data_IF_801312669673
#
_entry.id   IF_801312669673
#
_cell.length_a   1.000
_cell.length_b   1.000
_cell.length_c   1.000
_cell.angle_alpha   90.00
_cell.angle_beta   90.00
_cell.angle_gamma   90.00
#
_symmetry.space_group_name_H-M   'P 1'
#
loop_
_entity.id
_entity.type
_entity.pdbx_description
1 polymer ?
#
# COMPACT_ATOMS: atom_id res chain seq x y z
N UNK A 1 -8.99 28.82 -9.68
CA UNK A 1 -8.22 27.74 -8.87
C UNK A 1 -8.64 26.06 -9.57
N UNK A 2 -7.92 25.43 -10.42
CA UNK A 2 -8.93 24.06 -10.52
C UNK A 2 -8.29 23.32 -9.28
N UNK A 3 -9.33 22.39 -8.84
CA UNK A 3 -9.12 21.06 -8.76
C UNK A 3 -8.83 19.94 -9.46
N UNK A 4 -7.51 18.97 -9.10
CA UNK A 4 -6.95 18.10 -10.40
C UNK A 4 -7.90 16.78 -9.74
N UNK A 5 -7.81 16.62 -8.30
CA UNK A 5 -8.55 15.29 -7.62
C UNK A 5 -9.63 16.34 -6.55
N UNK A 6 -10.81 15.99 -6.76
CA UNK A 6 -11.72 15.84 -5.81
C UNK A 6 -11.67 14.71 -4.77
N UNK A 7 -12.09 15.54 -3.91
CA UNK A 7 -11.88 14.85 -1.85
C UNK A 7 -10.66 14.25 -1.51
N UNK A 8 -9.33 14.19 -2.78
CA UNK A 8 -8.04 14.21 -2.46
C UNK A 8 -7.56 14.79 -0.94
N UNK A 9 -7.19 13.47 -0.24
CA UNK A 9 -6.83 13.80 1.30
C UNK A 9 -5.31 14.01 1.85
N UNK A 10 -4.23 12.96 0.88
CA UNK A 10 -2.70 12.21 1.11
C UNK A 10 -2.21 12.77 -0.40
N UNK A 11 -1.32 12.93 -0.43
CA UNK A 11 -0.34 12.72 -2.31
C UNK A 11 0.54 12.19 -1.69
N UNK A 12 1.67 11.57 -2.31
CA UNK A 12 2.57 10.96 -2.13
C UNK A 12 3.47 11.18 -3.80
N UNK A 13 5.00 11.26 -3.64
CA UNK A 13 5.70 11.77 -5.12
C UNK A 13 6.54 10.79 -5.12
N UNK A 14 7.08 10.02 -5.63
CA UNK A 14 7.64 8.57 -6.20
C UNK A 14 8.37 8.74 -7.20
N UNK A 15 9.56 8.96 -7.62
CA UNK A 15 9.54 9.45 -9.04
C UNK A 15 9.56 7.99 -9.94
N UNK A 16 8.79 7.85 -11.48
CA UNK A 16 8.33 8.95 -12.04
C UNK A 16 6.64 9.46 -10.92
N UNK A 17 6.24 8.09 -10.91
CA UNK A 17 4.75 8.69 -10.42
C UNK A 17 4.53 9.25 -9.21
N UNK A 18 2.75 9.85 -9.69
CA UNK A 18 3.00 10.82 -8.10
C UNK A 18 1.78 9.97 -7.79
N UNK A 19 0.92 10.26 -6.80
CA UNK A 19 -0.31 9.48 -6.34
C UNK A 19 -0.73 10.25 -5.13
N UNK A 20 -1.86 10.55 -5.31
CA UNK A 20 -3.21 10.78 -4.28
C UNK A 20 -3.87 9.91 -4.16
N UNK A 21 -4.51 10.07 -2.69
CA UNK A 21 -5.49 8.92 -1.83
C UNK A 21 -6.90 9.74 -2.01
N UNK A 22 -8.03 9.83 -2.68
CA UNK A 22 -8.79 10.48 -2.33
C UNK A 22 -10.11 9.66 -1.80
N UNK A 23 -10.97 10.24 -1.40
CA UNK A 23 -12.42 9.55 -0.63
C UNK A 23 -13.10 9.47 -1.49
N UNK A 24 -13.56 8.49 -1.10
CA UNK A 24 -15.03 7.83 -1.76
C UNK A 24 -16.27 8.53 -1.29
N UNK A 25 -16.68 9.56 -2.42
CA UNK A 25 -18.14 10.61 -1.56
C UNK A 25 -19.66 9.04 -1.02
N UNK A 26 -19.08 7.98 -1.69
CA UNK A 26 -20.43 7.11 -1.76
C UNK A 26 -20.45 6.23 -0.22
N UNK A 27 -19.03 6.04 -0.40
CA UNK A 27 -18.63 5.13 0.82
C UNK A 27 -17.08 5.97 1.52
N UNK A 28 -17.57 6.84 2.43
CA UNK A 28 -16.99 7.97 3.08
C UNK A 28 -15.79 7.26 3.75
N UNK A 29 -15.50 6.03 4.18
CA UNK A 29 -14.94 5.52 4.75
C UNK A 29 -13.48 4.99 3.59
N UNK A 30 -14.22 4.74 3.03
CA UNK A 30 -13.29 4.00 1.78
C UNK A 30 -12.55 4.93 0.90
N UNK A 31 -11.17 5.04 0.48
CA UNK A 31 -10.44 5.80 0.07
C UNK A 31 -9.55 5.17 -1.69
N UNK A 32 -9.82 6.13 -2.36
CA UNK A 32 -9.02 5.43 -3.71
C UNK A 32 -7.62 5.93 -3.96
N UNK A 33 -6.82 5.09 -4.82
CA UNK A 33 -5.31 5.57 -5.13
C UNK A 33 -5.59 5.97 -6.20
N UNK A 34 -5.38 7.44 -6.75
CA UNK A 34 -4.69 7.75 -7.98
C UNK A 34 -3.58 7.80 -8.18
N UNK A 35 -3.13 7.58 -9.60
CA UNK A 35 -2.20 7.66 -9.67
C UNK A 35 -1.55 8.92 -11.56
N UNK A 36 -0.66 9.59 -11.56
CA UNK A 36 -0.23 10.22 -12.47
C UNK A 36 1.58 9.56 -13.06
N UNK A 37 1.36 9.19 -13.98
CA UNK A 37 2.94 8.82 -14.53
C UNK A 37 3.45 9.99 -15.22
N UNK A 38 2.92 11.65 -15.06
CA UNK A 38 3.35 11.98 -16.28
C UNK A 38 3.56 13.52 -15.53
N UNK A 39 4.00 13.15 -14.43
CA UNK A 39 4.36 14.43 -13.24
C UNK A 39 3.40 14.95 -12.70
N UNK A 40 1.81 14.64 -12.43
CA UNK A 40 0.66 15.75 -12.15
C UNK A 40 0.11 16.23 -13.17
N UNK A 41 0.41 16.03 -14.65
CA UNK A 41 -0.66 16.45 -15.94
C UNK A 41 -1.57 15.29 -15.89
N UNK A 42 -1.82 14.24 -15.62
CA UNK A 42 -2.87 13.59 -16.03
C UNK A 42 -3.09 12.25 -14.75
N UNK A 43 -4.16 12.37 -14.30
CA UNK A 43 -4.21 11.27 -13.04
C UNK A 43 -5.32 10.24 -13.17
N UNK A 44 -4.82 8.75 -13.18
CA UNK A 44 -6.19 7.83 -13.13
C UNK A 44 -6.26 6.89 -11.79
N UNK A 45 -7.57 6.40 -11.77
CA UNK A 45 -7.83 5.54 -10.43
C UNK A 45 -6.74 4.22 -10.81
N UNK A 46 -6.02 3.51 -9.51
CA UNK A 46 -5.13 2.76 -9.70
C UNK A 46 -6.28 1.40 -9.55
N UNK A 47 -5.69 0.49 -10.91
CA UNK A 47 -6.49 -1.26 -10.64
C UNK A 47 -6.05 -2.24 -9.67
N UNK A 48 -7.02 -2.53 -9.03
CA UNK A 48 -6.21 -3.37 -8.17
C UNK A 48 -7.05 -4.60 -9.04
N UNK A 49 -6.31 -6.03 -8.20
CA UNK A 49 -6.72 -7.49 -8.99
C UNK A 49 -8.26 -8.13 -8.68
N UNK A 50 -8.82 -6.95 -7.43
CA UNK A 50 -10.48 -7.78 -6.78
C UNK A 50 -10.80 -5.99 -6.84
N UNK A 51 -12.28 -6.16 -5.72
CA UNK A 51 -12.83 -5.15 -5.05
C UNK A 51 -12.13 -5.01 -3.77
N UNK A 52 -11.36 -4.39 -3.60
CA UNK A 52 -10.71 -3.83 -2.58
C UNK A 52 -11.59 -2.80 -1.51
N UNK A 53 -11.78 -3.22 0.51
CA UNK A 53 -11.98 -2.34 1.08
C UNK A 53 -10.75 -1.88 1.46
N UNK A 54 -10.54 -0.38 0.52
CA UNK A 54 -9.44 0.18 0.86
C UNK A 54 -9.56 1.65 1.53
N UNK A 55 -9.06 1.79 2.95
CA UNK A 55 -8.78 2.43 3.91
C UNK A 55 -7.68 3.49 4.03
N UNK A 56 -6.51 2.83 3.73
CA UNK A 56 -5.72 3.63 3.24
C UNK A 56 -4.16 3.05 2.63
N UNK A 57 -3.71 3.97 2.25
CA UNK A 57 -2.58 3.43 1.23
C UNK A 57 -1.21 4.03 1.68
N UNK A 58 -0.29 3.14 1.50
CA UNK A 58 1.50 3.70 1.78
C UNK A 58 2.67 3.06 1.04
N UNK A 59 3.04 3.48 0.34
CA UNK A 59 3.86 3.25 -0.80
C UNK A 59 5.46 3.10 0.19
N UNK A 60 6.08 1.63 0.02
CA UNK A 60 6.34 0.96 0.42
C UNK A 60 8.16 1.23 0.29
N UNK A 61 7.75 0.29 -1.24
CA UNK A 61 9.20 1.21 -1.94
C UNK A 61 8.55 1.23 -3.81
N UNK A 62 9.53 1.48 -4.31
CA UNK A 62 9.42 2.47 -5.54
C UNK A 62 10.33 2.30 -6.46
N UNK A 63 11.29 1.37 -6.30
CA UNK A 63 12.75 1.14 -6.82
C UNK A 63 12.65 0.50 -8.04
N UNK A 64 13.23 0.10 -9.15
CA UNK A 64 13.44 -0.92 -10.22
C UNK A 64 12.07 -0.69 -11.16
N UNK A 65 11.32 0.30 -10.91
CA UNK A 65 10.36 0.61 -12.26
C UNK A 65 9.12 -0.27 -12.07
N UNK A 66 8.74 -0.56 -10.65
CA UNK A 66 7.83 -0.87 -9.98
C UNK A 66 7.50 -0.39 -8.45
N UNK A 67 6.49 0.01 -8.34
CA UNK A 67 5.93 0.34 -7.09
C UNK A 67 5.31 -0.42 -6.14
N UNK A 68 5.62 -0.78 -5.04
CA UNK A 68 4.94 -1.53 -3.79
C UNK A 68 4.47 -0.43 -2.90
N UNK A 69 3.13 -0.85 -2.99
CA UNK A 69 2.21 -0.03 -1.80
C UNK A 69 1.40 -1.24 -0.62
N UNK A 70 1.61 -1.02 0.22
CA UNK A 70 0.63 -1.56 1.50
C UNK A 70 -0.93 -0.88 1.67
N UNK A 71 -2.16 -1.95 1.40
CA UNK A 71 -3.24 -1.59 1.52
C UNK A 71 -3.25 -1.80 2.89
N UNK A 72 -4.34 -1.03 3.50
CA UNK A 72 -5.04 -1.97 4.99
C UNK A 72 -6.54 -1.56 4.73
N UNK A 73 -7.05 -3.16 5.01
CA UNK A 73 -8.41 -3.31 4.47
C UNK A 73 -9.18 -3.42 5.95
N UNK A 74 -10.16 -2.88 6.21
CA UNK A 74 -11.47 -2.88 7.55
C UNK A 74 -10.87 -2.52 8.90
N UNK A 75 -11.41 -2.88 9.34
CA UNK A 75 -11.24 -3.17 11.28
C UNK A 75 -10.47 -4.34 11.36
N UNK A 76 -10.32 -5.32 10.49
CA UNK A 76 -10.00 -6.62 10.97
C UNK A 76 -8.08 -6.68 10.79
N UNK A 77 -7.84 -5.78 9.85
CA UNK A 77 -6.66 -5.30 9.57
C UNK A 77 -5.41 -4.86 10.48
N UNK A 78 -6.22 -4.17 11.36
CA UNK A 78 -5.43 -3.15 12.17
C UNK A 78 -4.05 -3.70 12.18
N UNK A 79 -4.09 -4.77 12.83
CA UNK A 79 -2.38 -5.52 12.89
C UNK A 79 -1.28 -6.22 11.61
N UNK A 80 -2.04 -6.19 10.42
CA UNK A 80 -1.51 -6.29 9.22
C UNK A 80 -2.20 -5.45 7.73
N UNK A 81 -1.26 -5.99 7.05
CA UNK A 81 -1.69 -5.28 5.87
C UNK A 81 -1.24 -6.08 4.38
N UNK A 82 -2.12 -6.00 3.09
CA UNK A 82 -1.24 -6.63 1.91
C UNK A 82 -0.31 -5.44 1.10
N UNK A 83 0.69 -6.11 0.97
CA UNK A 83 1.26 -6.00 -0.32
C UNK A 83 1.38 -5.85 -1.63
N UNK A 84 0.86 -4.59 -2.79
CA UNK A 84 0.55 -4.99 -4.01
C UNK A 84 1.99 -4.46 -4.22
N UNK A 85 2.53 -4.86 -5.55
CA UNK A 85 3.25 -4.46 -6.68
C UNK A 85 2.63 -3.86 -7.82
N UNK A 86 2.51 -2.17 -8.34
CA UNK A 86 2.12 -1.97 -9.73
C UNK A 86 3.23 -3.07 -10.88
N UNK A 87 2.58 -2.80 -11.88
CA UNK A 87 3.11 -3.05 -13.42
C UNK A 87 4.15 -2.00 -13.96
N UNK A 88 4.38 -2.07 -15.32
CA UNK A 88 5.35 -0.87 -15.38
C UNK A 88 4.76 0.23 -15.62
N UNK A 89 3.22 0.72 -15.63
CA UNK A 89 2.94 1.74 -15.86
C UNK A 89 2.10 2.38 -14.70
N UNK A 90 2.62 1.64 -13.67
CA UNK A 90 2.50 2.20 -12.30
C UNK A 90 0.97 2.44 -11.77
N UNK A 91 0.14 1.89 -12.83
CA UNK A 91 -1.23 1.90 -12.23
C UNK A 91 -1.89 0.45 -12.14
N UNK A 92 -1.75 -1.32 -12.73
CA UNK A 92 -2.21 -2.28 -12.71
C UNK A 92 -1.33 -3.00 -11.69
N UNK A 93 -2.19 -2.77 -10.33
CA UNK A 93 -1.52 -3.67 -9.24
C UNK A 93 -1.68 -4.92 -9.29
N UNK A 94 -0.86 -5.62 -8.96
CA UNK A 94 -1.12 -6.98 -8.38
C UNK A 94 -0.71 -7.57 -7.16
N UNK A 95 -1.67 -8.59 -6.22
CA UNK A 95 -1.34 -9.00 -4.87
C UNK A 95 0.06 -9.58 -4.64
N UNK A 96 1.16 -9.31 -4.11
CA UNK A 96 2.24 -9.91 -4.04
C UNK A 96 2.50 -10.71 -2.15
N UNK A 97 1.81 -9.72 -1.24
CA UNK A 97 1.99 -10.73 -0.29
C UNK A 97 0.92 -9.96 1.11
N UNK A 98 0.32 -11.28 1.18
CA UNK A 98 -1.06 -11.06 2.16
C UNK A 98 -0.35 -10.97 4.07
N UNK A 99 -0.90 -10.29 4.87
CA UNK A 99 -0.84 -10.51 5.87
C UNK A 99 0.35 -10.22 6.48
N UNK A 100 0.92 -9.25 6.24
CA UNK A 100 2.15 -8.60 6.59
C UNK A 100 2.33 -7.85 7.60
N UNK A 101 2.88 -8.37 8.53
CA UNK A 101 2.66 -7.52 10.07
C UNK A 101 3.02 -6.02 10.00
N UNK A 102 2.16 -5.45 10.81
CA UNK A 102 2.28 -3.75 11.13
C UNK A 102 3.12 -3.56 12.45
N UNK A 103 3.66 -2.35 12.23
CA UNK A 103 4.20 -1.91 13.31
C UNK A 103 3.14 -0.75 14.15
N UNK A 104 3.04 -0.14 15.52
CA UNK A 104 2.86 0.31 15.89
C UNK A 104 2.09 2.07 15.62
N UNK A 105 3.09 2.17 14.35
CA UNK A 105 2.82 3.06 13.82
C UNK A 105 2.17 2.91 12.07
N UNK A 106 1.58 1.66 11.97
CA UNK A 106 1.12 1.05 10.78
C UNK A 106 2.04 1.25 9.96
N UNK A 107 2.74 0.64 9.70
CA UNK A 107 4.13 0.55 9.07
C UNK A 107 4.36 -1.42 8.61
N UNK A 108 4.50 -1.68 7.39
CA UNK A 108 4.33 -2.45 6.96
C UNK A 108 6.10 -3.56 7.70
N UNK A 109 6.63 -4.50 7.91
CA UNK A 109 7.46 -5.01 8.30
C UNK A 109 7.82 -6.17 6.47
N UNK A 110 7.95 -5.26 5.68
CA UNK A 110 8.27 -5.27 4.70
C UNK A 110 9.92 -4.40 4.24
N UNK A 111 10.68 -4.99 3.76
CA UNK A 111 12.06 -4.56 3.55
C UNK A 111 13.01 -4.94 2.34
N UNK A 112 13.42 -3.89 1.69
CA UNK A 112 14.32 -4.39 0.44
C UNK A 112 15.74 -4.66 1.21
N UNK A 113 16.19 -6.07 0.07
CA UNK A 113 17.49 -6.36 -0.16
C UNK A 113 18.32 -5.18 -0.13
N UNK A 114 18.93 -4.67 0.46
CA UNK A 114 19.95 -3.43 -0.16
C UNK A 114 21.20 -4.02 -0.70
N UNK A 115 22.14 -3.96 -1.98
CA UNK A 115 22.91 -4.87 -2.83
C UNK A 115 22.21 -5.87 -3.28
N UNK A 116 20.96 -6.70 -3.74
CA UNK A 116 20.60 -7.96 -4.01
C UNK A 116 19.32 -7.16 -4.69
N UNK A 117 19.36 -6.94 -6.51
CA UNK A 117 17.90 -5.77 -6.62
C UNK A 117 16.88 -7.14 -6.87
N UNK A 118 15.47 -6.71 -6.54
CA UNK A 118 14.44 -7.63 -6.80
C UNK A 118 14.62 -8.34 -5.43
N UNK A 119 15.38 -8.19 -4.21
CA UNK A 119 15.26 -9.27 -3.35
C UNK A 119 14.45 -8.51 -2.11
N UNK A 120 13.29 -8.92 -1.76
CA UNK A 120 12.79 -8.56 -0.24
C UNK A 120 12.54 -9.28 1.00
N UNK A 121 12.55 -8.56 2.35
CA UNK A 121 11.99 -9.46 3.42
C UNK A 121 10.72 -9.31 4.18
N UNK A 122 9.98 -9.84 4.41
CA UNK A 122 9.03 -9.25 5.31
C UNK A 122 8.17 -10.65 6.19
N UNK A 123 8.08 -9.78 7.29
CA UNK A 123 7.08 -10.87 8.43
C UNK A 123 5.96 -10.63 8.16
N UNK A 124 5.25 -11.77 7.65
CA UNK A 124 3.64 -12.22 7.87
C UNK A 124 3.56 -13.19 8.97
N UNK A 125 1.93 -13.08 9.31
CA UNK A 125 1.14 -14.41 9.72
C UNK A 125 0.52 -14.87 9.74
N UNK A 126 1.02 -16.17 10.19
CA UNK A 126 0.09 -17.78 9.08
C UNK A 126 -1.32 -17.69 10.64
N UNK A 127 -2.15 -18.14 9.91
CA UNK A 127 -3.37 -18.41 10.76
C UNK A 127 -4.19 -17.39 11.79
N UNK A 128 -4.79 -17.45 12.84
CA UNK A 128 -5.50 -16.50 13.76
C UNK A 128 -4.45 -15.81 14.24
N UNK A 129 -3.42 -16.24 14.78
CA UNK A 129 -2.16 -15.78 15.36
C UNK A 129 -2.32 -14.05 15.61
N UNK A 130 -2.26 -13.38 16.56
CA UNK A 130 -2.09 -12.23 17.12
C UNK A 130 -0.73 -11.81 17.06
N UNK A 131 0.12 -10.89 15.80
CA UNK A 131 1.78 -10.26 15.90
C UNK A 131 2.08 -10.71 17.38
N UNK A 132 1.40 -9.66 18.12
CA UNK A 132 1.84 -9.23 19.40
C UNK A 132 2.13 -10.30 20.68
N UNK A 133 1.39 -11.92 20.76
CA UNK A 133 1.42 -13.03 20.91
C UNK A 133 2.65 -13.38 20.71
N UNK A 134 2.46 -13.75 19.19
CA UNK A 134 3.91 -14.35 18.76
C UNK A 134 5.57 -13.63 18.69
N UNK A 135 5.50 -12.13 18.91
CA UNK A 135 6.53 -12.10 18.96
C UNK A 135 7.16 -12.16 20.59
N UNK A 136 6.25 -11.93 21.10
CA UNK A 136 6.44 -11.73 23.21
C UNK A 136 6.94 -13.34 23.65
N UNK A 137 6.25 -14.52 22.97
CA UNK A 137 5.64 -16.05 23.05
C UNK A 137 7.11 -16.90 23.54
N UNK A 138 8.22 -16.12 22.70
CA UNK A 138 9.50 -17.12 22.60
C UNK A 138 10.00 -16.01 23.85
N UNK A 139 9.92 -15.34 24.56
CA UNK A 139 10.52 -15.05 25.81
C UNK A 139 10.17 -15.48 27.20
N UNK A 140 9.94 -16.76 27.34
CA UNK A 140 9.76 -17.49 28.91
C UNK A 140 11.11 -17.71 29.71
#
# INVERSE_FOLDING_TARGET
QSVLIPHGNRFAVHPPYWFVAAMNPVEELEVKLWVSPDRGATFKPASFPYQLSERSYRVVDSKEGSVFVQVAHGERDRQFANVYMSGPDGRRFSLSLRRVVKDYKGVSDFERINGADGVYIANTVDGDASPEATLFGGIQ
#
